data_IF_617724424518
#
_entry.id   IF_617724424518
#
_cell.length_a   1.000
_cell.length_b   1.000
_cell.length_c   1.000
_cell.angle_alpha   90.00
_cell.angle_beta   90.00
_cell.angle_gamma   90.00
#
_symmetry.space_group_name_H-M   'P 1'
#
loop_
_entity.id
_entity.type
_entity.pdbx_description
1 polymer ?
#
# COMPACT_ATOMS: atom_id res chain seq x y z
N UNK A 1 49.25 -22.84 4.02
CA UNK A 1 48.25 -23.71 4.42
C UNK A 1 47.97 -23.25 5.82
N UNK A 2 47.11 -22.74 6.80
CA UNK A 2 46.92 -23.47 8.14
C UNK A 2 45.74 -22.90 8.42
N UNK A 3 44.21 -22.97 8.51
CA UNK A 3 42.72 -22.73 8.43
C UNK A 3 43.28 -22.29 10.10
N UNK A 4 42.13 -21.54 10.18
CA UNK A 4 41.79 -21.27 12.10
C UNK A 4 40.59 -21.33 11.90
N UNK A 5 40.30 -21.88 12.77
CA UNK A 5 38.97 -23.08 13.01
C UNK A 5 37.99 -21.98 13.69
N UNK A 6 36.63 -22.31 13.05
CA UNK A 6 35.30 -21.65 13.98
C UNK A 6 35.16 -22.74 14.74
N UNK A 7 34.47 -21.98 16.34
CA UNK A 7 34.16 -22.93 17.51
C UNK A 7 32.67 -21.85 17.82
N UNK A 8 31.73 -22.41 16.74
CA UNK A 8 30.39 -22.48 17.73
C UNK A 8 29.92 -23.57 18.40
N UNK A 9 30.00 -23.07 19.63
CA UNK A 9 29.77 -23.40 21.57
C UNK A 9 28.33 -23.75 21.07
N UNK A 10 27.19 -25.06 21.04
CA UNK A 10 26.19 -24.90 20.88
C UNK A 10 25.40 -24.32 22.29
N UNK A 11 24.78 -23.85 22.63
CA UNK A 11 23.24 -23.50 23.66
C UNK A 11 22.30 -24.67 23.30
N UNK A 12 22.49 -25.69 23.46
CA UNK A 12 21.09 -26.36 23.97
C UNK A 12 20.22 -25.91 24.90
N UNK A 13 19.49 -25.54 24.90
CA UNK A 13 17.93 -24.85 25.96
C UNK A 13 17.06 -25.71 26.15
N UNK A 14 17.57 -26.44 27.27
CA UNK A 14 16.61 -27.62 28.08
C UNK A 14 15.87 -26.76 28.53
N UNK A 15 14.54 -26.62 28.37
CA UNK A 15 13.95 -25.82 29.64
C UNK A 15 12.59 -26.80 30.07
N UNK A 16 13.05 -27.38 31.30
CA UNK A 16 12.84 -28.03 32.24
C UNK A 16 10.77 -27.23 32.50
N UNK A 17 10.02 -28.22 32.97
CA UNK A 17 8.64 -28.24 33.24
C UNK A 17 8.46 -27.65 34.30
N UNK A 18 8.35 -26.26 34.95
CA UNK A 18 7.53 -26.31 36.57
C UNK A 18 6.81 -25.77 36.10
N UNK A 19 5.25 -26.16 37.01
CA UNK A 19 4.68 -26.26 37.10
C UNK A 19 3.93 -25.01 38.08
N UNK A 20 3.75 -23.79 38.10
CA UNK A 20 3.59 -23.07 39.02
C UNK A 20 1.44 -22.78 38.69
N UNK A 21 1.03 -23.19 40.08
CA UNK A 21 -0.42 -22.83 39.85
C UNK A 21 -0.89 -21.42 40.20
N UNK A 22 -1.54 -20.60 39.85
CA UNK A 22 -2.33 -20.08 40.56
C UNK A 22 -3.54 -19.95 39.92
N UNK A 23 -4.77 -19.86 41.25
CA UNK A 23 -5.67 -19.83 40.75
C UNK A 23 -6.54 -18.40 40.58
N UNK A 24 -7.30 -18.51 39.80
CA UNK A 24 -8.78 -17.38 39.20
C UNK A 24 -9.64 -18.23 39.63
N UNK A 25 -10.21 -17.90 40.83
CA UNK A 25 -11.54 -18.84 40.76
C UNK A 25 -12.76 -17.77 39.97
N UNK A 26 -13.52 -19.06 39.58
CA UNK A 26 -14.78 -18.91 38.53
C UNK A 26 -15.77 -18.42 39.08
N UNK A 27 -16.88 -17.25 38.25
CA UNK A 27 -18.00 -17.30 38.28
C UNK A 27 -18.94 -16.58 36.82
N UNK A 28 -19.05 -16.98 36.01
CA UNK A 28 -20.20 -17.67 36.00
C UNK A 28 -20.21 -19.21 35.13
N UNK A 29 -20.93 -20.11 35.37
CA UNK A 29 -21.46 -21.20 34.35
C UNK A 29 -22.23 -20.97 33.55
N UNK A 30 -22.38 -21.07 32.40
CA UNK A 30 -22.92 -22.61 31.54
C UNK A 30 -24.62 -22.78 32.28
N UNK A 31 -25.50 -23.32 31.26
CA UNK A 31 -25.59 -23.76 30.02
C UNK A 31 -26.70 -24.06 29.27
N UNK A 32 -26.60 -24.75 28.36
CA UNK A 32 -27.68 -24.66 26.71
C UNK A 32 -29.02 -25.57 27.05
N UNK A 33 -30.12 -25.24 26.55
CA UNK A 33 -31.43 -26.00 26.47
C UNK A 33 -31.33 -26.34 24.86
N UNK A 34 -31.40 -27.51 24.84
CA UNK A 34 -31.74 -27.81 23.20
C UNK A 34 -33.35 -27.98 23.18
N UNK A 35 -33.59 -27.61 22.13
CA UNK A 35 -34.95 -27.95 21.79
C UNK A 35 -35.13 -28.45 19.91
N UNK A 36 -35.44 -29.52 19.07
CA UNK A 36 -35.62 -29.59 17.98
C UNK A 36 -36.54 -28.76 17.42
N UNK A 37 -37.61 -28.37 16.27
CA UNK A 37 -38.47 -28.63 15.57
C UNK A 37 -38.31 -27.97 14.19
N UNK A 38 -38.43 -28.66 13.04
CA UNK A 38 -39.30 -28.42 12.39
C UNK A 38 -39.05 -27.42 10.80
N UNK A 39 -38.51 -27.76 9.68
CA UNK A 39 -38.48 -27.35 8.26
C UNK A 39 -39.70 -25.98 8.18
N UNK A 40 -39.45 -25.62 7.23
CA UNK A 40 -40.28 -24.30 6.37
C UNK A 40 -39.38 -23.82 5.08
N UNK A 41 -39.25 -24.82 4.46
CA UNK A 41 -38.48 -24.52 2.50
C UNK A 41 -39.48 -22.88 2.09
N UNK A 42 -38.58 -21.95 1.55
CA UNK A 42 -38.81 -21.30 0.65
C UNK A 42 -37.64 -21.42 -0.51
N UNK A 43 -37.61 -21.73 -1.56
CA UNK A 43 -36.67 -21.38 -2.77
C UNK A 43 -37.44 -19.89 -3.56
N UNK A 44 -36.74 -18.94 -3.91
CA UNK A 44 -36.61 -18.57 -5.19
C UNK A 44 -35.67 -17.74 -5.72
N UNK A 45 -35.48 -18.51 -6.56
CA UNK A 45 -34.33 -17.78 -7.70
C UNK A 45 -34.73 -16.17 -8.13
N UNK A 46 -33.80 -15.07 -8.91
CA UNK A 46 -33.53 -15.10 -10.14
C UNK A 46 -32.55 -14.27 -10.46
N UNK A 47 -32.10 -15.06 -11.54
CA UNK A 47 -30.96 -14.93 -12.62
C UNK A 47 -31.52 -13.24 -13.32
N UNK A 48 -29.96 -12.75 -13.70
CA UNK A 48 -30.30 -11.68 -14.82
C UNK A 48 -28.87 -11.70 -15.26
N UNK A 49 -28.86 -12.10 -16.79
CA UNK A 49 -27.77 -11.91 -17.41
C UNK A 49 -28.04 -10.91 -18.64
N UNK A 50 -27.12 -9.90 -19.68
CA UNK A 50 -27.72 -9.02 -19.88
C UNK A 50 -28.15 -8.50 -20.97
N UNK A 51 -28.10 -7.32 -21.64
CA UNK A 51 -29.08 -6.82 -23.33
C UNK A 51 -29.01 -5.56 -23.49
N UNK A 52 -29.03 -5.37 -24.38
CA UNK A 52 -27.94 -5.37 -25.89
C UNK A 52 -28.35 -3.84 -26.32
N UNK A 53 -27.25 -3.55 -27.39
CA UNK A 53 -26.81 -2.78 -27.99
C UNK A 53 -27.89 -2.48 -29.03
N UNK A 54 -28.45 -1.15 -29.17
CA UNK A 54 -29.20 -1.25 -30.32
C UNK A 54 -28.51 0.13 -31.42
N UNK A 55 -28.41 -0.28 -32.52
CA UNK A 55 -28.23 0.75 -33.52
C UNK A 55 -28.92 0.93 -34.08
N UNK A 56 -29.34 1.88 -34.42
CA UNK A 56 -30.18 2.80 -35.49
C UNK A 56 -29.33 3.28 -36.73
N UNK A 57 -30.16 2.81 -37.82
CA UNK A 57 -29.39 3.48 -38.98
C UNK A 57 -30.27 4.38 -39.67
N UNK A 58 -29.56 5.21 -40.82
CA UNK A 58 -30.58 6.47 -41.27
C UNK A 58 -31.61 6.03 -42.18
N UNK A 59 -32.55 6.86 -41.86
CA UNK A 59 -33.86 7.50 -43.25
C UNK A 59 -33.74 8.88 -43.55
N UNK A 60 -33.66 9.17 -44.51
CA UNK A 60 -33.51 10.45 -45.29
C UNK A 60 -34.81 10.82 -45.61
N UNK A 61 -35.55 12.34 -45.43
CA UNK A 61 -36.64 13.06 -46.10
C UNK A 61 -36.47 14.50 -46.00
N UNK A 62 -36.97 15.12 -46.93
CA UNK A 62 -36.19 16.77 -47.29
C UNK A 62 -37.88 17.81 -46.67
N UNK A 63 -37.16 18.90 -46.44
CA UNK A 63 -37.78 20.07 -46.48
C UNK A 63 -38.71 20.89 -45.65
N UNK A 64 -37.96 21.93 -45.13
CA UNK A 64 -38.41 23.39 -45.35
C UNK A 64 -38.07 24.49 -43.85
N UNK A 65 -37.61 25.55 -45.04
CA UNK A 65 -36.74 26.39 -43.95
C UNK A 65 -37.14 26.90 -42.99
N UNK A 66 -36.94 27.10 -41.64
CA UNK A 66 -36.45 28.65 -41.17
C UNK A 66 -35.56 28.58 -40.34
N UNK A 67 -34.96 29.56 -40.30
CA UNK A 67 -33.64 30.19 -39.74
C UNK A 67 -34.20 30.74 -38.29
N UNK A 68 -32.95 29.73 -37.48
CA UNK A 68 -32.27 29.89 -36.36
C UNK A 68 -31.07 29.77 -36.11
N UNK A 69 -30.58 30.67 -35.59
CA UNK A 69 -29.02 30.94 -34.75
C UNK A 69 -28.88 29.63 -34.00
N UNK A 70 -28.27 28.68 -34.80
CA UNK A 70 -27.99 27.25 -33.09
C UNK A 70 -25.76 27.45 -33.52
N UNK A 71 -25.96 27.97 -32.25
CA UNK A 71 -24.72 27.70 -31.92
C UNK A 71 -24.00 26.43 -32.53
N UNK A 72 -22.81 26.51 -33.34
CA UNK A 72 -22.24 25.06 -33.48
C UNK A 72 -21.60 24.47 -32.56
N UNK A 73 -22.18 23.74 -31.50
CA UNK A 73 -21.40 22.18 -30.72
C UNK A 73 -20.94 21.67 -31.82
N UNK A 74 -19.55 21.46 -31.91
CA UNK A 74 -18.33 20.56 -32.58
C UNK A 74 -18.36 19.67 -31.13
N UNK A 75 -19.20 18.78 -31.94
CA UNK A 75 -19.33 17.43 -30.92
C UNK A 75 -17.42 16.79 -31.01
N UNK A 76 -16.40 17.28 -31.06
CA UNK A 76 -15.06 16.98 -30.83
C UNK A 76 -14.74 16.07 -29.97
N UNK A 77 -14.97 14.36 -30.29
CA UNK A 77 -14.61 13.46 -29.45
C UNK A 77 -13.47 13.43 -28.99
N UNK A 78 -12.96 14.27 -27.85
CA UNK A 78 -11.40 14.28 -27.37
C UNK A 78 -11.59 12.58 -26.83
N UNK A 79 -10.73 12.27 -27.34
CA UNK A 79 -9.97 11.04 -26.00
C UNK A 79 -9.26 11.93 -25.57
N UNK A 80 -10.24 12.49 -24.19
CA UNK A 80 -9.57 13.37 -23.18
C UNK A 80 -8.43 12.28 -22.37
N UNK A 81 -6.94 12.69 -22.59
CA UNK A 81 -6.09 12.38 -21.28
C UNK A 81 -6.44 13.28 -20.20
N UNK A 82 -7.13 12.47 -19.25
CA UNK A 82 -6.93 12.98 -18.26
C UNK A 82 -6.42 14.42 -17.60
N UNK A 83 -7.06 15.29 -17.32
CA UNK A 83 -7.00 16.64 -16.85
C UNK A 83 -5.71 16.39 -15.70
N UNK A 84 -4.76 17.51 -16.16
CA UNK A 84 -3.15 16.87 -15.77
C UNK A 84 -3.45 17.45 -13.95
N UNK A 85 -4.54 17.95 -13.45
CA UNK A 85 -4.78 18.31 -11.91
C UNK A 85 -4.87 17.48 -10.81
N UNK A 86 -5.01 15.64 -10.98
CA UNK A 86 -5.04 15.49 -9.92
C UNK A 86 -4.90 13.53 -11.02
N UNK A 87 -3.89 12.92 -10.28
CA UNK A 87 -3.52 11.29 -11.15
C UNK A 87 -3.55 10.51 -9.88
N UNK A 88 -4.04 9.48 -10.37
CA UNK A 88 -3.81 8.33 -9.26
C UNK A 88 -2.77 7.97 -9.65
N UNK A 89 -2.09 7.24 -8.84
CA UNK A 89 -0.50 7.00 -8.13
C UNK A 89 -0.85 5.44 -9.14
N UNK A 90 -1.52 4.76 -9.68
CA UNK A 90 -1.06 3.65 -10.62
C UNK A 90 -0.90 4.42 -11.80
N UNK A 91 -1.65 5.52 -12.17
CA UNK A 91 -1.17 6.03 -13.65
C UNK A 91 0.07 6.81 -13.70
N UNK A 92 0.68 7.47 -12.35
CA UNK A 92 2.12 8.24 -12.64
C UNK A 92 2.44 7.34 -12.52
N UNK A 93 2.74 5.53 -12.38
CA UNK A 93 3.91 4.79 -12.01
C UNK A 93 3.88 4.24 -13.60
N UNK A 94 2.74 3.79 -14.05
CA UNK A 94 2.48 3.88 -15.26
C UNK A 94 3.37 4.83 -16.41
N UNK A 95 2.85 5.81 -16.20
CA UNK A 95 3.88 7.14 -17.33
C UNK A 95 5.78 7.10 -16.88
N UNK A 96 5.73 6.95 -15.57
CA UNK A 96 7.03 6.56 -15.79
C UNK A 96 7.49 5.13 -15.82
N UNK A 97 6.87 4.37 -15.92
CA UNK A 97 7.63 3.35 -17.04
C UNK A 97 8.11 3.45 -18.26
N UNK A 98 7.50 5.13 -19.19
CA UNK A 98 8.16 5.37 -20.13
C UNK A 98 8.97 6.23 -19.99
N UNK A 99 9.20 6.89 -18.92
CA UNK A 99 10.41 7.86 -18.87
C UNK A 99 11.99 7.41 -19.08
N UNK A 100 12.58 8.03 -19.75
CA UNK A 100 13.95 7.92 -20.02
C UNK A 100 15.00 8.55 -18.60
N UNK A 101 15.59 7.48 -18.63
CA UNK A 101 16.36 7.88 -16.96
C UNK A 101 16.92 8.75 -16.51
N UNK A 102 17.02 9.88 -17.45
CA UNK A 102 17.82 11.27 -17.19
C UNK A 102 15.98 12.70 -17.54
N UNK A 103 15.03 11.96 -18.00
CA UNK A 103 13.74 12.92 -17.87
C UNK A 103 13.12 12.86 -16.63
N UNK A 104 12.48 14.04 -16.87
CA UNK A 104 11.57 14.16 -15.63
C UNK A 104 10.20 14.48 -15.89
N UNK A 105 8.73 13.71 -15.64
CA UNK A 105 7.30 14.65 -15.49
C UNK A 105 6.81 15.26 -14.50
N UNK A 106 6.66 16.69 -14.36
CA UNK A 106 5.77 16.94 -13.33
C UNK A 106 4.38 16.02 -13.33
N UNK A 107 4.26 15.65 -11.76
CA UNK A 107 2.93 15.06 -11.68
C UNK A 107 1.98 15.81 -10.35
N UNK A 108 1.25 15.79 -10.16
CA UNK A 108 0.10 16.06 -9.21
C UNK A 108 -0.51 15.06 -8.52
N UNK A 109 -0.62 14.56 -7.50
CA UNK A 109 -2.09 13.20 -6.96
C UNK A 109 -2.05 13.82 -5.93
N UNK A 110 -3.08 13.23 -4.90
CA UNK A 110 -3.55 13.34 -3.94
C UNK A 110 -3.27 11.69 -3.26
N UNK A 111 -2.74 11.63 -2.15
CA UNK A 111 -2.69 10.43 -1.55
C UNK A 111 -2.69 10.53 0.26
N UNK A 112 -2.93 9.41 0.46
CA UNK A 112 -2.28 9.05 2.33
C UNK A 112 -1.32 9.22 2.17
N UNK A 113 -0.54 9.79 3.38
CA UNK A 113 0.48 9.86 4.02
C UNK A 113 0.64 8.60 4.80
N UNK A 114 1.87 7.69 4.75
CA UNK A 114 1.41 6.30 5.57
C UNK A 114 2.64 6.77 6.84
N UNK A 115 4.19 6.62 5.87
CA UNK A 115 4.96 6.91 6.52
C UNK A 115 6.24 7.39 6.03
N UNK A 116 7.26 8.18 7.01
CA UNK A 116 8.37 8.36 6.87
C UNK A 116 9.69 7.22 7.11
N UNK A 117 9.98 7.28 5.33
CA UNK A 117 11.73 6.24 4.89
C UNK A 117 12.98 7.23 5.39
N UNK A 118 13.90 6.73 6.47
CA UNK A 118 14.79 7.70 5.72
C UNK A 118 16.20 7.02 5.49
N UNK A 119 16.34 7.75 4.10
CA UNK A 119 17.73 7.54 3.53
C UNK A 119 18.90 8.16 4.05
N UNK A 120 20.11 7.65 4.52
CA UNK A 120 20.69 8.47 5.48
C UNK A 120 20.98 10.11 5.03
N UNK A 121 20.66 10.87 3.89
CA UNK A 121 20.68 12.26 3.78
C UNK A 121 19.55 12.42 3.23
N UNK A 122 18.50 12.45 2.89
CA UNK A 122 16.98 12.42 1.94
C UNK A 122 16.23 11.80 2.86
N UNK A 123 14.55 12.41 2.69
CA UNK A 123 13.24 11.85 3.27
C UNK A 123 12.45 11.06 2.26
N UNK A 124 12.43 10.22 2.61
CA UNK A 124 11.60 9.60 1.70
C UNK A 124 10.03 9.21 1.91
N UNK A 125 8.72 10.01 1.35
CA UNK A 125 7.47 10.49 2.35
C UNK A 125 6.75 9.35 1.81
N UNK A 126 6.39 7.98 2.23
CA UNK A 126 5.50 7.17 1.50
C UNK A 126 4.35 7.69 1.16
N UNK A 127 3.82 7.45 0.07
CA UNK A 127 1.94 8.09 -0.28
C UNK A 127 1.17 7.13 -0.93
N UNK A 128 0.03 6.60 -0.61
CA UNK A 128 -0.78 5.67 -0.68
C UNK A 128 -2.29 5.94 -1.60
N UNK A 129 -2.75 5.52 -2.55
CA UNK A 129 -4.21 5.54 -2.90
C UNK A 129 -4.73 4.58 -2.96
N UNK A 130 -5.94 4.23 -3.38
CA UNK A 130 -6.45 3.25 -3.92
C UNK A 130 -5.93 2.37 -5.21
N UNK A 131 -5.42 2.59 -5.80
CA UNK A 131 -4.91 2.50 -7.18
C UNK A 131 -3.06 1.92 -6.69
N UNK A 132 -2.64 2.43 -5.47
CA UNK A 132 -1.05 2.33 -5.78
C UNK A 132 -0.31 2.81 -4.38
N UNK A 133 1.04 2.65 -4.57
CA UNK A 133 1.74 3.52 -3.55
C UNK A 133 2.80 4.20 -4.53
N UNK A 134 3.54 5.43 -3.77
CA UNK A 134 4.72 5.88 -4.29
C UNK A 134 5.61 6.56 -3.56
N UNK A 135 7.09 6.73 -3.54
CA UNK A 135 7.62 7.45 -2.47
C UNK A 135 7.84 8.55 -3.18
N UNK A 136 7.57 10.09 -2.06
CA UNK A 136 8.04 11.32 -2.37
C UNK A 136 9.54 11.90 -1.50
N UNK A 137 10.21 11.77 -2.41
CA UNK A 137 11.72 11.99 -1.84
C UNK A 137 11.59 13.79 -1.25
N UNK A 138 12.11 13.82 -0.33
CA UNK A 138 12.32 15.36 0.12
C UNK A 138 13.82 15.48 0.50
N UNK A 139 14.85 16.27 -0.57
CA UNK A 139 16.33 16.60 0.24
C UNK A 139 15.87 17.45 1.76
N UNK A 140 17.21 17.06 2.44
CA UNK A 140 16.88 17.21 3.87
C UNK A 140 17.23 18.81 3.81
N UNK A 141 17.65 19.57 2.88
CA UNK A 141 17.54 20.98 2.89
C UNK A 141 15.76 21.74 3.21
N UNK A 142 15.35 20.62 2.07
CA UNK A 142 13.76 21.18 1.94
C UNK A 142 12.95 20.34 3.13
N UNK A 143 13.48 19.52 3.71
CA UNK A 143 12.47 19.09 4.95
C UNK A 143 12.33 19.65 6.36
N UNK A 144 11.31 20.30 5.77
CA UNK A 144 11.36 21.57 7.14
C UNK A 144 10.27 21.01 8.24
N UNK A 145 10.00 22.58 9.54
CA UNK A 145 9.01 21.67 10.48
C UNK A 145 7.35 21.37 9.81
N UNK A 146 7.49 22.12 8.88
CA UNK A 146 5.56 21.48 8.52
C UNK A 146 5.63 19.85 7.95
N UNK A 147 6.80 19.91 7.08
CA UNK A 147 6.64 18.46 7.18
C UNK A 147 7.37 17.28 7.23
N UNK A 148 8.03 17.87 8.71
CA UNK A 148 7.94 17.12 9.87
C UNK A 148 6.75 16.49 10.01
N UNK A 149 6.22 17.06 10.78
CA UNK A 149 4.88 17.65 11.46
C UNK A 149 3.63 17.27 10.84
N UNK A 150 3.34 16.23 9.14
CA UNK A 150 2.43 15.87 8.95
C UNK A 150 1.96 14.86 9.63
N UNK A 151 0.64 14.60 10.04
CA UNK A 151 -0.25 13.70 10.05
C UNK A 151 0.05 12.32 9.20
N UNK A 152 0.00 11.09 10.20
CA UNK A 152 -0.04 10.12 9.16
C UNK A 152 -1.31 9.16 9.51
N UNK A 153 -1.60 8.98 8.02
CA UNK A 153 -2.98 8.81 7.60
C UNK A 153 -4.12 9.97 7.48
N UNK A 154 -3.22 11.30 6.48
CA UNK A 154 -3.74 11.87 6.25
C UNK A 154 -4.09 12.03 4.37
N UNK A 155 -4.70 12.17 3.86
CA UNK A 155 -4.72 12.58 2.51
C UNK A 155 -3.87 14.04 2.62
N UNK A 156 -2.63 13.88 1.56
CA UNK A 156 -2.31 15.35 0.74
C UNK A 156 -2.65 15.15 -0.48
N UNK A 157 -2.58 16.55 -0.58
CA UNK A 157 -1.97 16.70 -2.35
C UNK A 157 -0.61 17.01 -2.13
N UNK A 158 -0.34 16.73 -3.22
CA UNK A 158 1.27 16.31 -3.76
C UNK A 158 1.50 16.68 -5.22
N UNK A 159 2.85 17.73 -5.00
CA UNK A 159 2.63 18.43 -6.82
C UNK A 159 4.79 17.63 -6.80
N UNK A 160 5.28 17.15 -7.65
CA UNK A 160 6.70 17.13 -7.92
C UNK A 160 6.89 16.46 -9.39
N UNK A 161 8.24 16.23 -9.18
CA UNK A 161 8.95 15.72 -10.76
C UNK A 161 9.30 14.70 -10.26
N UNK A 162 8.15 13.85 -10.85
CA UNK A 162 8.57 11.84 -11.05
C UNK A 162 9.86 12.04 -12.23
N UNK A 163 10.61 11.18 -11.75
CA UNK A 163 11.91 10.85 -12.62
C UNK A 163 11.97 8.79 -12.37
N UNK A 164 12.76 8.42 -12.46
CA UNK A 164 13.28 7.27 -12.77
C UNK A 164 14.79 7.43 -12.08
N UNK A 165 14.90 6.50 -11.11
CA UNK A 165 16.26 6.73 -10.51
C UNK A 165 16.75 5.22 -9.81
N UNK A 166 17.37 4.26 -10.16
CA UNK A 166 18.03 2.62 -10.05
C UNK A 166 16.70 2.35 -10.15
N UNK A 167 15.82 2.09 -11.65
CA UNK A 167 15.04 1.21 -11.63
C UNK A 167 13.63 1.69 -10.52
N UNK A 168 13.71 2.69 -9.52
CA UNK A 168 12.54 3.03 -8.46
C UNK A 168 11.73 4.91 -9.15
N UNK A 169 11.04 4.53 -9.47
CA UNK A 169 9.95 5.31 -9.45
C UNK A 169 10.25 6.03 -8.05
N UNK A 170 10.35 7.62 -8.23
CA UNK A 170 10.21 8.76 -7.09
C UNK A 170 9.95 9.93 -7.31
N UNK A 171 9.30 10.81 -6.70
CA UNK A 171 8.61 11.95 -6.87
C UNK A 171 9.58 12.82 -6.16
N UNK A 172 10.22 13.76 -6.66
CA UNK A 172 10.95 14.86 -6.38
C UNK A 172 9.40 15.87 -5.83
N UNK A 173 10.09 16.24 -4.54
CA UNK A 173 8.84 16.86 -3.49
C UNK A 173 9.26 18.25 -4.07
N UNK A 174 8.27 19.09 -4.67
CA UNK A 174 7.86 20.44 -5.02
C UNK A 174 6.90 21.00 -3.76
N UNK A 175 5.66 20.45 -3.34
CA UNK A 175 4.60 20.94 -2.48
C UNK A 175 4.07 20.22 -2.34
N UNK A 176 3.28 20.24 -0.67
CA UNK A 176 2.46 18.61 -0.50
C UNK A 176 1.34 19.63 0.71
N UNK A 177 0.28 19.47 0.36
CA UNK A 177 -0.89 20.26 1.11
C UNK A 177 -1.75 19.83 1.58
N UNK A 178 -2.30 20.05 3.26
CA UNK A 178 -3.08 18.80 3.98
C UNK A 178 -4.82 18.83 2.67
N UNK A 179 -5.28 17.70 3.07
CA UNK A 179 -6.45 17.78 2.44
C UNK A 179 -6.85 17.11 3.85
N UNK A 180 -8.56 18.06 3.96
CA UNK A 180 -8.85 17.57 5.38
C UNK A 180 -9.88 16.31 5.52
N UNK A 181 -9.58 15.35 4.72
CA UNK A 181 -10.02 13.94 5.12
C UNK A 181 -9.09 13.21 5.71
N UNK A 182 -9.23 11.81 6.52
CA UNK A 182 -8.89 10.76 6.79
C UNK A 182 -9.91 10.12 7.01
N UNK A 183 -9.72 8.55 5.97
CA UNK A 183 -10.53 7.17 6.11
C UNK A 183 -10.11 6.87 7.31
N UNK A 184 -11.12 6.47 8.05
CA UNK A 184 -11.24 5.93 9.39
C UNK A 184 -10.49 4.06 9.25
N UNK A 185 -11.25 3.64 8.50
CA UNK A 185 -10.62 2.08 8.10
C UNK A 185 -9.97 1.75 6.56
N UNK A 186 -8.95 2.54 5.89
CA UNK A 186 -8.43 2.39 4.97
C UNK A 186 -7.73 0.72 4.77
N UNK A 187 -8.27 0.28 3.41
CA UNK A 187 -7.53 -1.01 3.11
C UNK A 187 -6.93 -1.12 2.22
N UNK A 188 -5.52 -1.84 2.99
CA UNK A 188 -4.33 -1.70 1.74
C UNK A 188 -3.87 -3.01 1.12
N UNK A 189 -5.30 -3.80 1.36
CA UNK A 189 -5.16 -5.09 0.35
C UNK A 189 -4.87 -4.98 -1.03
N UNK A 190 -5.75 -3.71 -1.14
CA UNK A 190 -5.68 -3.16 -2.36
C UNK A 190 -4.44 -2.78 -3.25
N UNK A 191 -3.60 -2.73 -2.62
CA UNK A 191 -2.16 -1.95 -3.27
C UNK A 191 -0.84 -3.03 -2.39
N UNK A 192 -0.87 -3.80 -1.62
CA UNK A 192 -0.07 -4.58 -1.07
C UNK A 192 0.01 -5.86 -1.82
N UNK A 193 1.64 -6.45 -2.63
CA UNK A 193 1.52 -7.58 -2.94
C UNK A 193 1.59 -8.95 -1.92
N UNK A 194 0.67 -9.97 -2.34
CA UNK A 194 0.34 -10.63 -1.56
C UNK A 194 1.95 -11.69 -1.91
N UNK A 195 2.57 -12.71 -0.79
CA UNK A 195 3.29 -13.05 -0.63
C UNK A 195 2.88 -14.60 0.30
N UNK A 196 3.02 -15.61 -0.44
CA UNK A 196 2.44 -17.00 0.57
C UNK A 196 3.34 -17.37 1.59
N UNK A 197 5.04 -16.96 1.63
CA UNK A 197 5.71 -17.19 2.70
C UNK A 197 6.30 -16.08 3.08
N UNK A 198 7.16 -16.61 3.88
CA UNK A 198 8.26 -15.62 4.35
C UNK A 198 9.33 -15.63 3.01
N UNK A 199 9.42 -17.07 2.61
CA UNK A 199 10.64 -17.07 1.85
C UNK A 199 10.55 -16.28 0.69
N UNK A 200 8.89 -15.77 0.39
CA UNK A 200 8.71 -15.00 -0.98
C UNK A 200 9.02 -13.61 -0.64
N UNK A 201 9.06 -13.06 0.71
CA UNK A 201 9.25 -11.40 1.22
C UNK A 201 10.56 -11.68 1.39
N UNK A 202 11.43 -12.65 1.63
CA UNK A 202 12.93 -12.25 1.24
C UNK A 202 13.57 -12.54 0.25
N UNK A 203 12.97 -13.31 -0.94
CA UNK A 203 13.07 -13.04 -2.53
C UNK A 203 13.03 -11.66 -2.73
N UNK A 204 11.69 -11.29 -2.31
CA UNK A 204 11.46 -9.81 -2.73
C UNK A 204 12.39 -8.76 -2.15
N UNK A 205 12.64 -9.03 -0.98
CA UNK A 205 13.58 -8.23 -0.60
C UNK A 205 15.54 -8.06 -1.26
N UNK A 206 15.25 -9.06 -1.37
CA UNK A 206 17.07 -9.71 -2.33
C UNK A 206 17.19 -8.94 -3.36
N UNK A 207 15.82 -8.97 -4.23
CA UNK A 207 15.23 -8.34 -5.79
C UNK A 207 15.27 -7.20 -5.53
N UNK A 208 15.42 -6.09 -4.52
CA UNK A 208 15.39 -4.67 -3.86
C UNK A 208 16.90 -4.44 -5.00
N UNK A 209 16.35 -3.60 -5.96
CA UNK A 209 17.46 -2.26 -6.31
C UNK A 209 18.49 -1.74 -5.68
N UNK A 210 19.38 -1.37 -5.43
CA UNK A 210 20.09 -0.85 -4.26
C UNK A 210 21.24 0.57 -4.69
N UNK A 211 20.89 1.13 -4.45
CA UNK A 211 22.30 2.98 -4.60
C UNK A 211 23.38 2.23 -4.39
N UNK A 212 24.40 3.23 -4.80
CA UNK A 212 25.74 2.78 -4.38
C UNK A 212 25.92 2.97 -2.85
N UNK A 213 24.99 4.21 -1.78
CA UNK A 213 24.95 3.74 -0.38
C UNK A 213 24.01 3.38 0.49
N UNK A 214 23.85 1.61 -0.55
CA UNK A 214 22.49 0.60 0.06
C UNK A 214 21.97 0.83 0.29
N UNK A 215 21.25 1.84 -0.14
CA UNK A 215 19.33 2.15 0.06
C UNK A 215 18.61 1.46 -1.18
N UNK A 216 17.39 0.94 -1.31
CA UNK A 216 16.60 0.71 -2.03
C UNK A 216 15.05 1.28 -1.61
N UNK A 217 14.34 0.92 -2.33
CA UNK A 217 12.66 1.13 -2.10
C UNK A 217 12.04 -0.67 -3.10
N UNK A 218 11.33 -0.93 -1.35
CA UNK A 218 10.65 -2.50 -1.93
C UNK A 218 9.10 -2.07 -2.16
N UNK A 219 8.76 -3.05 -2.30
CA UNK A 219 6.85 -3.21 -2.61
C UNK A 219 6.48 -3.14 -0.72
N UNK A 220 5.01 -2.89 -0.97
CA UNK A 220 4.57 -2.97 0.22
C UNK A 220 4.31 -4.58 0.07
N UNK A 221 4.29 -5.56 1.19
CA UNK A 221 3.87 -6.56 0.72
C UNK A 221 3.31 -7.33 2.17
N UNK A 222 1.96 -8.63 1.82
CA UNK A 222 1.42 -8.79 3.15
C UNK A 222 1.58 -10.93 3.07
N UNK A 223 2.12 -10.91 4.00
CA UNK A 223 1.93 -12.38 3.83
C UNK A 223 1.24 -13.09 5.41
N UNK A 224 0.79 -14.28 5.68
CA UNK A 224 0.12 -15.28 6.21
C UNK A 224 1.46 -15.68 7.47
N UNK A 225 1.22 -15.80 8.99
CA UNK A 225 2.30 -16.03 9.68
C UNK A 225 1.76 -16.30 11.29
N UNK A 226 1.97 -16.96 11.56
CA UNK A 226 1.66 -17.39 12.71
C UNK A 226 2.96 -16.29 14.12
N UNK A 227 1.87 -15.55 14.99
CA UNK A 227 3.04 -14.81 16.17
C UNK A 227 3.32 -16.09 16.51
N UNK A 228 4.75 -16.21 16.75
CA UNK A 228 5.60 -16.97 17.94
C UNK A 228 5.69 -16.00 19.02
N UNK A 229 6.42 -14.98 19.06
CA UNK A 229 6.75 -14.24 20.27
C UNK A 229 7.03 -12.39 20.00
N UNK A 230 6.45 -12.16 21.13
CA UNK A 230 6.84 -10.58 21.13
C UNK A 230 8.11 -9.96 21.96
N UNK A 231 8.83 -9.26 21.70
CA UNK A 231 10.08 -8.25 22.98
C UNK A 231 9.33 -6.77 23.12
N UNK A 232 9.04 -6.27 24.09
CA UNK A 232 9.25 -4.96 24.46
C UNK A 232 10.10 -4.35 25.92
N UNK A 233 11.10 -5.54 25.87
CA UNK A 233 12.13 -4.87 27.01
C UNK A 233 12.92 -3.16 26.86
N UNK A 234 13.16 -2.93 25.50
CA UNK A 234 13.85 -1.80 24.70
C UNK A 234 12.64 -0.77 24.39
N UNK A 235 13.07 0.20 23.26
CA UNK A 235 12.15 0.99 23.09
C UNK A 235 11.29 0.46 21.90
N UNK A 236 12.09 -0.26 21.38
CA UNK A 236 11.46 -0.83 19.49
C UNK A 236 11.31 -2.35 20.04
N UNK A 237 9.56 -2.66 20.16
CA UNK A 237 8.72 -3.65 19.88
C UNK A 237 9.32 -4.08 18.88
N UNK A 238 9.11 -5.59 19.18
CA UNK A 238 9.89 -6.57 17.94
C UNK A 238 8.80 -7.87 18.87
N UNK A 239 8.35 -8.41 16.86
CA UNK A 239 7.51 -9.44 16.93
C UNK A 239 8.03 -9.95 16.45
N UNK A 240 8.15 -11.82 16.68
CA UNK A 240 9.07 -12.71 15.32
C UNK A 240 7.23 -13.88 14.82
N UNK A 241 7.59 -13.95 13.67
CA UNK A 241 6.81 -14.37 13.15
C UNK A 241 6.95 -15.91 11.98
N UNK A 242 6.41 -16.97 12.10
CA UNK A 242 6.77 -17.80 11.45
C UNK A 242 5.55 -18.55 10.31
N UNK A 243 5.87 -18.82 9.62
CA UNK A 243 4.82 -19.16 7.96
C UNK A 243 4.82 -20.98 7.88
N UNK A 244 5.41 -21.48 9.66
CA UNK A 244 5.36 -23.23 9.21
C UNK A 244 6.82 -23.70 8.51
N UNK A 245 7.76 -22.89 8.26
CA UNK A 245 8.84 -22.99 7.46
C UNK A 245 10.30 -22.09 7.79
N UNK A 246 9.88 -20.92 8.00
CA UNK A 246 10.91 -20.08 8.33
C UNK A 246 10.27 -18.46 9.21
N UNK A 247 11.79 -17.96 9.74
CA UNK A 247 10.98 -17.13 10.82
C UNK A 247 11.70 -15.95 10.46
N UNK A 248 10.44 -14.49 10.72
CA UNK A 248 10.78 -13.42 10.85
C UNK A 248 10.74 -12.36 11.74
N UNK A 249 11.58 -11.66 12.31
CA UNK A 249 11.61 -10.55 13.19
C UNK A 249 11.25 -9.42 12.69
N UNK A 250 10.12 -8.76 12.57
CA UNK A 250 9.61 -7.26 12.86
C UNK A 250 9.80 -6.26 13.72
N UNK A 251 10.85 -5.26 13.96
CA UNK A 251 11.01 -4.44 14.19
C UNK A 251 10.37 -3.27 14.26
N UNK A 252 9.36 -2.43 15.31
CA UNK A 252 8.79 -1.49 14.86
C UNK A 252 10.08 -0.05 14.76
N UNK A 253 9.55 0.90 14.31
CA UNK A 253 10.94 1.68 14.46
C UNK A 253 11.24 2.01 15.47
N UNK A 254 12.60 2.74 15.65
CA UNK A 254 12.90 3.40 17.20
C UNK A 254 12.06 4.58 17.19
N UNK A 255 11.58 4.44 18.42
CA UNK A 255 11.55 5.85 18.98
C UNK A 255 12.58 6.90 18.90
N UNK A 256 12.66 8.11 18.17
CA UNK A 256 13.49 8.90 18.04
C UNK A 256 12.63 9.63 19.25
N UNK A 257 13.17 9.53 20.58
CA UNK A 257 13.39 10.31 21.68
C UNK A 257 13.99 11.74 21.16
#
# INVERSE_FOLDING_TARGET
>A
MKKRKIIILGFLFLMVLVSCKNNISNSNNLQPTGSEISSGSVTSSKTSTPSNYTTTKSETTSSKSTSSNISSKTNSSSSSIPSKDQMMIASIKELGKELDDNSTLEVSFDGMYVKLITDNTDKLMLFVDDSSYINVRVSNSAFNDYLKNRYLNCYYKVKGLLSRKNNQLEVAYESITNITSSPEDYDYTLITKDCNTILDVYNDIDNISLSEKKNGVGSIVTFNGVLMSTDRSDANKKAVLYDNDHLITVISDKKNL
#
